data_IF_613329046144
#
_entry.id   IF_613329046144
#
_cell.length_a   1.000
_cell.length_b   1.000
_cell.length_c   1.000
_cell.angle_alpha   90.00
_cell.angle_beta   90.00
_cell.angle_gamma   90.00
#
_symmetry.space_group_name_H-M   'P 1'
#
loop_
_entity.id
_entity.type
_entity.pdbx_description
1 polymer ?
#
# COMPACT_ATOMS: atom_id res chain seq x y z
N UNK A 1 3.49 -0.41 17.92
CA UNK A 1 3.29 -1.22 16.53
C UNK A 1 2.42 -0.44 15.26
N UNK A 2 3.07 0.57 14.55
CA UNK A 2 2.38 1.47 13.51
C UNK A 2 2.09 0.05 12.56
N UNK A 3 0.93 -0.12 12.23
CA UNK A 3 -0.37 -0.87 11.75
C UNK A 3 0.57 -0.58 10.01
N UNK A 4 0.85 -1.14 9.29
CA UNK A 4 1.10 -1.49 7.82
C UNK A 4 0.12 -0.83 7.31
N UNK A 5 0.26 0.24 6.82
CA UNK A 5 -1.05 0.70 5.53
C UNK A 5 -1.64 -0.79 4.79
N UNK A 6 -2.88 -0.46 5.21
CA UNK A 6 -3.56 -1.91 4.36
C UNK A 6 -4.18 -0.85 3.02
N UNK A 7 -3.40 -2.36 1.68
CA UNK A 7 -4.00 -2.71 0.54
C UNK A 7 -4.92 -3.26 0.44
N UNK A 8 -5.95 -3.07 -0.53
CA UNK A 8 -6.98 -3.41 -1.59
C UNK A 8 -6.94 -3.68 -2.60
N UNK A 9 -6.93 -4.67 -3.83
CA UNK A 9 -6.30 -5.15 -4.90
C UNK A 9 -7.97 -5.65 -5.57
N UNK A 10 -7.92 -4.59 -6.80
CA UNK A 10 -9.41 -5.02 -7.77
C UNK A 10 -9.25 -5.14 -9.43
N UNK A 11 -9.91 -5.48 -9.82
CA UNK A 11 -9.57 -5.53 -11.42
C UNK A 11 -10.85 -4.89 -11.77
N UNK A 12 -11.11 -3.94 -12.66
CA UNK A 12 -12.15 -3.82 -13.82
C UNK A 12 -12.32 -4.45 -14.93
N UNK A 13 -13.54 -3.93 -15.86
CA UNK A 13 -14.19 -4.96 -17.04
C UNK A 13 -12.67 -5.26 -17.74
N UNK A 14 -12.01 -4.30 -17.91
CA UNK A 14 -10.71 -4.21 -19.34
C UNK A 14 -9.52 -4.98 -18.52
N UNK A 15 -9.58 -5.78 -17.43
CA UNK A 15 -8.75 -6.35 -16.61
C UNK A 15 -7.38 -5.21 -15.76
N UNK A 16 -7.78 -3.59 -15.98
CA UNK A 16 -6.63 -2.87 -15.51
C UNK A 16 -6.29 -3.44 -13.45
N UNK A 17 -5.54 -3.31 -13.26
CA UNK A 17 -5.36 -3.67 -11.96
C UNK A 17 -5.48 -2.62 -11.14
N UNK A 18 -6.19 -2.09 -10.15
CA UNK A 18 -5.86 -1.38 -9.14
C UNK A 18 -5.98 -1.35 -8.14
N UNK A 19 -5.15 -0.74 -7.04
CA UNK A 19 -4.83 -0.89 -5.56
C UNK A 19 -6.07 0.34 -4.86
N UNK A 20 -6.47 -0.12 -3.84
CA UNK A 20 -7.09 1.10 -2.73
C UNK A 20 -5.67 1.07 -1.95
N UNK A 21 -5.15 2.04 -1.24
CA UNK A 21 -3.68 1.92 -0.26
C UNK A 21 -4.60 3.10 0.56
N UNK A 22 -4.26 2.48 2.13
CA UNK A 22 -4.68 3.39 3.08
C UNK A 22 -3.47 4.46 3.52
N UNK A 23 -2.78 4.09 3.03
CA UNK A 23 -1.18 4.57 3.16
C UNK A 23 -0.79 6.23 2.55
N UNK A 24 0.26 6.34 2.81
CA UNK A 24 1.27 7.25 1.90
C UNK A 24 2.77 7.17 1.98
N UNK A 25 2.84 7.89 0.47
CA UNK A 25 4.38 7.42 0.14
C UNK A 25 4.93 7.29 1.31
N UNK A 26 5.73 8.20 2.23
CA UNK A 26 6.16 8.87 3.17
C UNK A 26 6.19 7.52 4.74
N UNK A 27 5.23 7.36 4.92
CA UNK A 27 4.68 5.68 5.77
C UNK A 27 5.46 4.66 5.11
N UNK A 28 5.17 4.38 3.78
CA UNK A 28 6.22 3.37 2.93
C UNK A 28 7.28 3.20 3.33
N UNK A 29 8.23 4.70 2.98
CA UNK A 29 9.38 5.17 3.16
C UNK A 29 9.74 4.02 4.47
N UNK A 30 9.30 5.24 5.82
CA UNK A 30 9.46 4.80 6.83
C UNK A 30 9.74 3.34 7.08
N UNK A 31 8.88 2.81 6.57
CA UNK A 31 8.63 1.20 6.91
C UNK A 31 10.12 0.36 6.22
N UNK A 32 10.57 0.78 4.98
CA UNK A 32 11.88 0.28 5.02
C UNK A 32 13.16 0.65 5.61
N UNK A 33 13.07 2.30 6.41
CA UNK A 33 13.67 2.03 6.99
C UNK A 33 14.35 1.32 8.57
N UNK A 34 12.89 1.14 8.89
CA UNK A 34 12.41 0.75 10.51
C UNK A 34 12.88 -1.22 10.24
N UNK A 35 12.97 -1.38 8.64
CA UNK A 35 13.08 -2.93 8.90
C UNK A 35 14.75 -3.35 8.46
N UNK A 36 15.27 -2.03 8.53
CA UNK A 36 16.53 -2.54 8.29
C UNK A 36 17.42 -2.54 9.43
#
# INVERSE_FOLDING_TARGET
MQTEAQSFYLYDYDNHLFELHTGTIEERIAGYSDNL
#
